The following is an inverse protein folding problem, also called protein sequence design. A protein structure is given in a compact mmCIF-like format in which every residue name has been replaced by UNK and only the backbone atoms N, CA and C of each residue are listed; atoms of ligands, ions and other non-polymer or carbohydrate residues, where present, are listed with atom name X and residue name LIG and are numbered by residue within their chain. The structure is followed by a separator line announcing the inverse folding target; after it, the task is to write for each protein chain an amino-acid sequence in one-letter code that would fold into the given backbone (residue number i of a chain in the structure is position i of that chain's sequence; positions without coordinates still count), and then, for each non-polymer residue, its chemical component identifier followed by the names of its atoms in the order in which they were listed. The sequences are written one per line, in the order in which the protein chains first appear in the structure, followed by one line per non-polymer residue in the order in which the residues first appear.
data_IF_549848742592
#
_entry.id   IF_549848742592
#
_cell.length_a   1.000
_cell.length_b   1.000
_cell.length_c   1.000
_cell.angle_alpha   90.00
_cell.angle_beta   90.00
_cell.angle_gamma   90.00
#
_symmetry.space_group_name_H-M   'P 1'
#
loop_
_entity.id
_entity.type
_entity.pdbx_description
1 polymer ?
#
# COMPACT_ATOMS: atom_id res chain seq x y z
N UNK A 1 -12.46 -6.45 15.58
CA UNK A 1 -12.28 -6.17 14.71
C UNK A 1 -12.89 -6.24 13.18
N UNK A 2 -13.74 -5.71 12.89
CA UNK A 2 -14.17 -6.73 11.25
C UNK A 2 -13.37 -6.48 10.32
N UNK A 3 -11.87 -7.51 10.25
CA UNK A 3 -11.20 -7.42 8.99
C UNK A 3 -11.18 -6.95 8.05
N UNK A 4 -10.94 -5.76 7.23
CA UNK A 4 -11.74 -5.06 5.86
C UNK A 4 -11.74 -6.02 4.89
N UNK A 5 -10.67 -7.11 4.36
CA UNK A 5 -10.77 -7.82 3.10
C UNK A 5 -12.36 -8.43 2.67
N UNK A 6 -12.92 -8.99 3.46
CA UNK A 6 -14.21 -10.11 3.11
C UNK A 6 -15.01 -8.97 2.52
N UNK A 7 -15.48 -7.46 3.55
CA UNK A 7 -16.39 -6.45 2.32
C UNK A 7 -15.95 -5.98 1.19
N UNK A 8 -14.35 -6.12 0.68
CA UNK A 8 -14.18 -5.65 -0.43
C UNK A 8 -13.77 -7.04 -1.54
N UNK A 9 -14.43 -8.42 -0.83
CA UNK A 9 -13.58 -9.15 -1.90
C UNK A 9 -14.30 -9.20 -3.45
N UNK A 10 -15.37 -8.99 -3.70
CA UNK A 10 -15.80 -9.16 -5.15
C UNK A 10 -15.20 -7.96 -6.14
N UNK A 11 -15.19 -6.81 -5.38
CA UNK A 11 -14.09 -5.54 -6.23
C UNK A 11 -12.78 -6.42 -6.62
N UNK A 12 -12.11 -6.99 -4.94
CA UNK A 12 -10.54 -7.61 -5.40
C UNK A 12 -10.71 -8.79 -6.26
N UNK A 13 -11.42 -9.26 -6.34
CA UNK A 13 -11.67 -10.41 -7.43
C UNK A 13 -11.70 -9.49 -9.05
N UNK A 14 -12.61 -8.71 -8.98
CA UNK A 14 -12.82 -7.70 -10.51
C UNK A 14 -11.38 -7.63 -10.42
N UNK A 15 -10.80 -6.82 -9.73
CA UNK A 15 -9.57 -6.23 -10.02
C UNK A 15 -8.50 -7.46 -10.35
N UNK A 16 -8.50 -9.19 -10.15
CA UNK A 16 -7.49 -9.93 -10.12
C UNK A 16 -6.34 -10.05 -9.03
N UNK A 17 -7.33 -9.56 -7.65
CA UNK A 17 -6.48 -9.76 -6.74
C UNK A 17 -7.57 -10.67 -5.94
N UNK A 18 -6.71 -11.60 -4.64
CA UNK A 18 -7.33 -12.53 -3.99
C UNK A 18 -6.03 -12.31 -2.69
N UNK A 19 -6.86 -12.82 -1.77
CA UNK A 19 -6.56 -12.66 -0.10
C UNK A 19 -6.60 -13.61 0.83
N UNK A 20 -5.51 -14.32 1.56
CA UNK A 20 -5.64 -15.19 2.52
C UNK A 20 -7.05 -15.19 3.35
N UNK A 21 -7.12 -15.97 4.01
CA UNK A 21 -8.24 -16.21 4.76
C UNK A 21 -8.12 -16.22 6.70
N UNK A 22 -6.95 -15.64 7.08
CA UNK A 22 -6.26 -14.78 8.00
C UNK A 22 -5.25 -13.78 7.99
N UNK A 23 -4.79 -13.03 9.42
CA UNK A 23 -3.57 -12.25 8.85
C UNK A 23 -1.97 -13.17 8.43
N UNK A 24 -1.70 -12.51 8.20
CA UNK A 24 -0.15 -12.55 7.98
C UNK A 24 0.67 -12.38 9.41
N UNK A 25 1.66 -12.76 10.17
CA UNK A 25 2.30 -12.67 11.09
C UNK A 25 3.74 -13.11 10.69
N UNK A 26 4.71 -12.88 11.13
CA UNK A 26 5.98 -12.73 10.67
C UNK A 26 7.18 -12.73 12.00
N UNK A 27 8.26 -13.54 11.59
CA UNK A 27 9.35 -13.80 12.43
C UNK A 27 10.28 -12.29 12.17
N UNK A 28 10.30 -12.10 11.42
CA UNK A 28 11.64 -10.93 11.01
C UNK A 28 11.20 -9.63 10.73
N UNK A 29 11.66 -8.39 11.54
CA UNK A 29 11.46 -7.69 11.36
C UNK A 29 10.18 -7.21 12.47
N UNK A 30 10.13 -7.44 12.98
CA UNK A 30 8.76 -7.47 13.80
C UNK A 30 8.93 -6.54 14.95
N UNK A 31 7.71 -5.63 15.05
CA UNK A 31 7.87 -4.38 15.74
C UNK A 31 7.40 -4.71 17.51
N UNK A 32 7.60 -4.13 18.01
CA UNK A 32 7.57 -4.12 19.64
C UNK A 32 7.33 -5.66 19.91
N UNK A 33 7.64 -6.69 19.26
CA UNK A 33 7.50 -7.82 19.71
C UNK A 33 6.01 -8.75 19.17
N UNK A 34 5.09 -7.99 18.78
CA UNK A 34 3.63 -8.17 18.50
C UNK A 34 4.10 -8.54 16.44
N UNK A 35 3.87 -9.83 16.77
CA UNK A 35 3.91 -10.87 15.13
C UNK A 35 3.14 -10.51 13.94
N UNK A 36 1.99 -9.98 14.65
CA UNK A 36 0.95 -8.61 13.67
C UNK A 36 1.93 -7.54 13.03
N UNK A 37 2.78 -7.36 13.79
CA UNK A 37 3.36 -5.34 13.16
C UNK A 37 4.49 -5.59 12.72
N UNK A 38 5.19 -5.77 11.60
CA UNK A 38 6.14 -5.90 10.98
C UNK A 38 6.85 -4.68 9.83
N UNK A 39 7.86 -4.80 9.57
CA UNK A 39 8.23 -4.01 8.45
C UNK A 39 8.71 -4.50 7.40
N UNK A 40 7.93 -3.83 5.91
CA UNK A 40 8.84 -4.54 4.65
C UNK A 40 9.62 -4.16 4.08
N UNK A 41 10.18 -5.12 4.09
CA UNK A 41 11.44 -4.75 3.16
C UNK A 41 12.14 -5.44 1.91
N UNK A 42 11.68 -6.08 1.16
CA UNK A 42 11.42 -7.29 0.17
C UNK A 42 10.29 -6.30 -0.88
N UNK A 43 11.13 -5.98 -2.20
CA UNK A 43 10.55 -4.88 -2.82
C UNK A 43 10.84 -5.02 -4.64
N UNK A 44 10.13 -5.11 -5.27
CA UNK A 44 10.31 -4.78 -6.85
C UNK A 44 9.95 -3.78 -6.89
N UNK A 45 10.85 -3.44 -8.50
CA UNK A 45 11.19 -2.39 -8.91
C UNK A 45 9.52 -1.73 -9.51
N UNK A 46 9.62 -0.78 -8.67
CA UNK A 46 8.23 0.12 -8.90
C UNK A 46 8.07 1.96 -8.23
N UNK A 47 7.58 2.64 -9.13
CA UNK A 47 7.74 3.56 -8.54
C UNK A 47 7.14 3.89 -6.86
N UNK A 48 6.35 3.39 -6.69
CA UNK A 48 5.69 2.89 -5.30
C UNK A 48 6.82 2.84 -4.24
N UNK A 49 7.53 1.86 -4.49
CA UNK A 49 8.66 1.22 -3.62
C UNK A 49 9.98 2.30 -3.87
N UNK A 50 10.18 3.50 -4.90
CA UNK A 50 11.44 3.85 -5.10
C UNK A 50 12.02 4.51 -3.91
N UNK A 51 13.38 4.62 -3.21
CA UNK A 51 14.28 4.80 -2.16
C UNK A 51 13.31 4.69 -1.17
N UNK A 52 11.93 3.54 -0.74
CA UNK A 52 11.99 3.10 0.71
C UNK A 52 12.93 2.15 1.48
N UNK A 53 13.33 2.26 2.55
CA UNK A 53 14.13 1.39 3.00
C UNK A 53 13.21 0.43 3.81
N UNK A 54 11.75 0.54 3.72
CA UNK A 54 10.74 -0.43 4.42
C UNK A 54 9.62 0.92 4.70
N UNK A 55 8.78 -0.36 4.98
CA UNK A 55 7.16 0.69 5.44
C UNK A 55 6.43 -0.78 6.44
N UNK A 56 5.97 -0.38 7.13
CA UNK A 56 5.51 -0.81 8.23
C UNK A 56 3.97 -1.45 8.20
N UNK A 57 3.66 -2.84 8.59
CA UNK A 57 2.42 -3.08 8.14
C UNK A 57 1.52 -3.79 9.60
N UNK A 58 0.44 -3.47 10.06
CA UNK A 58 -0.29 -3.35 11.78
C UNK A 58 -1.60 -4.68 11.09
N UNK A 59 -0.86 -5.77 11.19
CA UNK A 59 -2.21 -6.78 10.89
C UNK A 59 -3.23 -6.82 9.20
N UNK A 60 -1.72 -6.93 8.77
CA UNK A 60 -1.64 -7.07 7.36
C UNK A 60 -2.38 -8.85 6.76
N UNK A 61 -3.46 -8.76 5.22
CA UNK A 61 -3.25 -10.23 5.03
C UNK A 61 -2.52 -10.26 3.65
N UNK A 62 -2.38 -11.72 3.67
CA UNK A 62 -2.03 -11.78 2.02
C UNK A 62 -2.61 -11.67 0.95
N UNK A 63 -1.86 -10.97 -0.12
CA UNK A 63 -2.09 -10.70 -1.09
C UNK A 63 -1.66 -11.95 -2.37
N UNK A 64 -2.62 -12.34 -3.22
CA UNK A 64 -2.06 -12.74 -4.73
C UNK A 64 -2.79 -12.22 -5.41
N UNK A 65 -2.20 -12.27 -6.68
CA UNK A 65 -2.42 -11.48 -8.00
C UNK A 65 -2.94 -13.03 -9.11
N UNK A 66 -4.11 -12.49 -9.47
CA UNK A 66 -4.73 -14.19 -10.07
C UNK A 66 -5.07 -13.67 -11.42
N UNK A 67 -4.53 -12.28 -11.76
CA UNK A 67 -4.67 -11.43 -13.29
C UNK A 67 -3.30 -11.41 -13.57
N UNK A 68 -3.03 -11.30 -14.91
CA UNK A 68 -1.95 -11.13 -14.77
C UNK A 68 -1.68 -9.61 -15.58
N UNK A 69 -2.62 -8.76 -15.90
CA UNK A 69 -2.71 -7.69 -15.57
C UNK A 69 -2.36 -6.95 -14.17
N UNK A 70 -2.28 -7.76 -13.24
CA UNK A 70 -2.02 -7.45 -11.60
C UNK A 70 -0.55 -8.50 -11.37
N UNK A 71 0.34 -7.42 -10.38
CA UNK A 71 1.58 -7.72 -10.05
C UNK A 71 1.72 -7.76 -8.49
N UNK A 72 2.67 -8.31 -7.86
CA UNK A 72 3.19 -8.39 -6.49
C UNK A 72 4.51 -7.57 -6.30
N UNK A 73 4.30 -6.21 -5.44
CA UNK A 73 5.19 -5.21 -5.57
C UNK A 73 6.18 -5.30 -3.95
N UNK A 74 5.65 -5.49 -3.16
CA UNK A 74 6.33 -6.02 -2.27
C UNK A 74 5.42 -7.33 -0.81
N UNK A 75 6.96 -7.51 -0.32
CA UNK A 75 6.66 -8.98 0.57
C UNK A 75 6.86 -9.20 1.61
N UNK A 76 6.51 -9.97 2.35
CA UNK A 76 7.07 -10.46 3.52
C UNK A 76 8.10 -11.13 3.73
N UNK A 77 9.15 -11.58 4.58
CA UNK A 77 10.44 -12.23 4.61
C UNK A 77 9.51 -13.84 4.30
N UNK A 78 10.39 -15.38 3.61
CA UNK A 78 10.25 -16.24 3.67
C UNK A 78 9.85 -17.51 4.87
N UNK A 79 10.37 -16.59 6.43
CA UNK A 79 9.20 -17.14 6.97
C UNK A 79 8.06 -16.66 7.99
N UNK A 80 7.65 -15.84 7.34
CA UNK A 80 6.10 -15.47 7.64
C UNK A 80 5.27 -16.68 7.89
N UNK A 81 3.95 -16.44 8.42
CA UNK A 81 3.19 -17.84 8.30
C UNK A 81 1.48 -16.83 8.43
N UNK A 82 0.46 -17.73 7.81
CA UNK A 82 -0.64 -17.25 7.78
C UNK A 82 -1.48 -18.36 9.00
N UNK A 83 -2.60 -17.73 10.20
CA UNK A 83 -2.89 -18.53 10.93
C UNK A 83 -4.33 -19.21 10.79
N UNK A 84 -3.96 -20.49 9.65
CA UNK A 84 -5.31 -20.89 8.84
C UNK A 84 -6.07 -21.86 9.98
N UNK A 85 -5.97 -22.31 10.80
CA UNK A 85 -6.74 -23.12 12.20
C UNK A 85 -7.29 -21.98 12.62
N UNK A 86 -6.66 -20.73 13.36
CA UNK A 86 -6.63 -19.91 14.17
C UNK A 86 -6.76 -20.15 15.31
N UNK A 87 -5.58 -20.94 15.79
CA UNK A 87 -5.07 -21.20 17.19
C UNK A 87 -4.09 -20.48 17.91
N UNK A 88 -3.81 -19.61 17.03
CA UNK A 88 -2.79 -18.53 17.12
C UNK A 88 -1.25 -18.75 17.37
N UNK A 89 -1.28 -20.36 17.46
CA UNK A 89 0.15 -20.75 17.55
C UNK A 89 0.68 -21.79 16.11
N UNK A 90 1.93 -21.09 15.61
CA UNK A 90 2.51 -21.70 14.13
C UNK A 90 2.56 -23.35 14.27
N UNK A 91 2.01 -23.82 13.75
CA UNK A 91 2.27 -24.98 13.64
C UNK A 91 2.05 -25.79 12.09
N UNK A 92 1.77 -26.97 11.93
CA UNK A 92 2.30 -27.66 10.35
C UNK A 92 0.26 -27.49 10.03
N UNK A 93 -0.46 -27.11 10.68
CA UNK A 93 -1.41 -26.59 9.58
C UNK A 93 -1.39 -25.33 8.78
N UNK A 94 -0.84 -24.39 9.36
CA UNK A 94 -0.62 -23.27 8.44
C UNK A 94 0.50 -23.48 7.56
N UNK A 95 -0.02 -22.00 6.85
CA UNK A 95 0.93 -21.46 5.71
C UNK A 95 2.03 -21.16 5.91
N UNK A 96 3.65 -21.82 5.82
CA UNK A 96 4.87 -20.47 5.91
C UNK A 96 5.26 -20.38 4.67
N UNK A 97 5.53 -19.19 4.47
CA UNK A 97 6.08 -18.93 3.04
C UNK A 97 6.64 -17.63 2.89
N UNK A 98 6.74 -16.52 1.50
CA UNK A 98 6.73 -15.34 1.67
C UNK A 98 5.41 -15.05 0.96
N UNK A 99 4.91 -14.20 1.47
CA UNK A 99 3.18 -13.83 1.21
C UNK A 99 3.65 -11.74 0.27
N UNK A 100 2.40 -11.92 -1.06
CA UNK A 100 2.28 -10.43 -1.48
C UNK A 100 1.62 -9.72 -0.17
N UNK A 101 2.01 -8.34 -0.11
CA UNK A 101 1.39 -7.23 0.93
C UNK A 101 1.30 -6.34 0.35
N UNK A 102 1.84 -5.80 -1.26
CA UNK A 102 1.10 -4.90 -1.99
C UNK A 102 1.43 -5.51 -3.08
N UNK A 103 -0.22 -5.36 -4.04
CA UNK A 103 -0.26 -5.57 -5.57
C UNK A 103 -0.73 -4.44 -5.95
N UNK A 104 -0.37 -4.01 -7.00
CA UNK A 104 -0.53 -3.24 -8.48
C UNK A 104 -1.14 -3.96 -9.19
N UNK A 105 -2.09 -2.96 -9.92
CA UNK A 105 -2.11 -3.62 -11.41
C UNK A 105 -3.27 -2.11 -12.53
N UNK A 106 -3.61 -2.87 -13.29
CA UNK A 106 -4.21 -1.57 -14.38
C UNK A 106 -5.72 -2.70 -14.44
N UNK A 107 -6.47 -1.25 -14.69
CA UNK A 107 -7.70 -1.65 -15.25
C UNK A 107 -8.66 -0.84 -15.78
N UNK A 108 -8.85 -1.34 -17.40
CA UNK A 108 -9.30 -0.09 -18.40
C UNK A 108 -7.80 1.07 -18.85
N UNK A 109 -8.25 2.08 -18.56
CA UNK A 109 -7.27 2.95 -18.85
C UNK A 109 -6.69 3.66 -17.28
N UNK A 110 -7.60 3.13 -16.03
CA UNK A 110 -6.65 3.59 -14.69
C UNK A 110 -5.62 2.64 -14.11
N UNK A 111 -4.92 2.76 -12.88
CA UNK A 111 -3.84 1.71 -11.97
C UNK A 111 -5.03 1.88 -11.08
N UNK A 112 -4.33 0.38 -10.19
CA UNK A 112 -4.69 0.52 -8.73
C UNK A 112 -3.58 -0.01 -7.90
N UNK A 113 -3.17 0.22 -6.60
CA UNK A 113 -2.99 -0.59 -5.43
C UNK A 113 -3.48 -0.75 -4.60
N UNK A 114 -3.17 -1.92 -4.18
CA UNK A 114 -4.34 -2.93 -3.11
C UNK A 114 -2.82 -2.92 -2.40
N UNK A 115 -3.08 -2.31 -0.62
CA UNK A 115 -2.22 -2.60 0.11
C UNK A 115 -2.79 -3.61 1.22
N UNK A 116 -1.95 -4.67 1.79
CA UNK A 116 -2.95 -6.07 2.84
C UNK A 116 -3.50 -5.30 3.48
N UNK A 117 -3.49 -3.99 4.50
CA UNK A 117 -3.61 -3.38 5.68
C UNK A 117 -4.15 -2.32 5.59
N UNK A 118 -5.11 -2.00 6.20
CA UNK A 118 -6.25 -0.82 6.26
C UNK A 118 -5.86 0.18 7.39
N UNK A 119 -5.07 0.21 8.16
CA UNK A 119 -4.49 0.96 9.01
C UNK A 119 -3.47 1.87 8.53
N UNK A 120 -2.31 1.50 7.90
CA UNK A 120 -0.90 1.58 6.73
C UNK A 120 -0.57 2.78 6.71
N UNK A 121 -2.34 3.88 6.08
CA UNK A 121 -2.05 5.49 6.50
C UNK A 121 -2.74 6.20 7.54
N UNK A 122 -3.48 5.89 8.71
CA UNK A 122 -4.05 5.99 9.62
C UNK A 122 -3.18 7.17 10.41
N UNK A 123 -3.24 7.93 11.27
CA UNK A 123 -2.54 9.12 11.85
C UNK A 123 -1.42 8.76 12.81
N UNK A 124 -1.51 7.29 13.91
CA UNK A 124 -0.66 6.66 14.35
C UNK A 124 0.58 6.31 13.89
N UNK A 125 0.03 6.06 12.53
CA UNK A 125 1.05 4.82 11.68
C UNK A 125 1.78 5.77 10.69
N UNK A 126 1.00 6.78 10.14
CA UNK A 126 1.52 7.77 9.12
C UNK A 126 2.54 8.14 8.76
N UNK A 127 3.53 8.49 10.37
CA UNK A 127 5.04 9.15 10.42
C UNK A 127 5.94 7.77 9.92
N UNK A 128 5.82 6.29 10.61
CA UNK A 128 6.72 5.74 9.79
C UNK A 128 6.40 5.36 8.26
N UNK A 129 5.16 5.86 7.46
CA UNK A 129 4.53 5.40 6.14
C UNK A 129 5.21 6.46 5.73
N UNK A 130 5.37 7.38 5.92
CA UNK A 130 5.32 8.50 4.97
C UNK A 130 5.80 8.71 3.91
N UNK A 131 7.13 8.32 3.74
CA UNK A 131 7.30 8.27 2.64
C UNK A 131 7.15 6.73 1.49
N UNK A 132 6.37 6.13 1.67
CA UNK A 132 5.12 5.41 0.89
C UNK A 132 3.80 6.04 0.40
N UNK A 133 3.22 7.17 1.41
CA UNK A 133 2.51 7.70 1.15
C UNK A 133 2.61 8.99 0.19
N UNK A 134 3.52 9.44 0.24
CA UNK A 134 3.92 10.72 -0.48
C UNK A 134 4.67 9.93 -2.02
N UNK A 135 5.34 8.92 -2.19
CA UNK A 135 5.23 7.85 -3.16
C UNK A 135 3.83 7.37 -3.79
N UNK A 136 3.24 6.98 -3.32
CA UNK A 136 1.74 7.36 -3.38
C UNK A 136 0.76 7.99 -4.12
N UNK A 137 0.93 9.07 -3.63
CA UNK A 137 0.56 10.82 -4.30
C UNK A 137 1.37 11.11 -5.35
N UNK A 138 2.39 11.07 -5.26
CA UNK A 138 3.18 10.94 -6.85
C UNK A 138 3.12 10.31 -7.76
N UNK A 139 2.29 8.65 -7.37
CA UNK A 139 2.09 7.73 -8.22
C UNK A 139 0.73 8.26 -9.26
N UNK A 140 0.08 8.53 -8.55
CA UNK A 140 -1.25 8.55 -8.76
C UNK A 140 -1.53 9.88 -9.75
N UNK A 141 -0.87 10.89 -9.16
CA UNK A 141 -0.57 11.93 -9.77
C UNK A 141 0.19 12.55 -11.58
N UNK A 142 1.49 11.69 -11.40
CA UNK A 142 2.09 11.62 -12.52
C UNK A 142 1.12 10.10 -13.80
N UNK A 143 0.48 9.79 -13.33
CA UNK A 143 -0.63 8.76 -13.94
C UNK A 143 -1.45 9.87 -15.12
N UNK A 144 -1.76 10.72 -15.03
CA UNK A 144 -2.57 11.65 -16.08
C UNK A 144 -3.27 12.18 -14.77
N UNK A 145 -3.76 13.56 -13.96
CA UNK A 145 -4.92 14.09 -14.37
C UNK A 145 -4.57 14.70 -15.91
N UNK A 146 -5.50 15.12 -16.70
CA UNK A 146 -5.24 15.86 -17.89
C UNK A 146 -4.78 17.12 -17.24
N UNK A 147 -3.91 17.99 -17.66
CA UNK A 147 -3.69 19.18 -17.54
C UNK A 147 -4.97 20.27 -16.98
N UNK A 148 -5.42 20.26 -16.27
CA UNK A 148 -6.37 21.28 -15.41
C UNK A 148 -5.10 22.32 -15.43
N UNK A 149 -5.37 22.99 -16.56
CA UNK A 149 -4.53 24.40 -17.24
C UNK A 149 -5.19 25.22 -15.77
N UNK A 150 -4.32 25.35 -14.48
CA UNK A 150 -4.32 26.42 -13.34
C UNK A 150 -3.75 27.04 -14.58
N UNK A 151 -4.32 28.17 -14.88
CA UNK A 151 -4.04 29.41 -16.00
C UNK A 151 -3.63 30.14 -14.90
N UNK A 152 -2.80 30.50 -14.90
CA UNK A 152 -2.28 31.44 -13.75
C UNK A 152 -2.97 32.26 -14.43
N UNK A 153 -4.19 32.82 -13.03
CA UNK A 153 -4.67 33.88 -13.27
C UNK A 153 -3.89 35.35 -13.18
N UNK A 154 -4.49 35.86 -14.48
CA UNK A 154 -3.62 37.10 -15.07
C UNK A 154 -3.28 38.40 -13.99
N UNK A 155 -2.37 38.00 -13.20
CA UNK A 155 -2.36 39.12 -12.48
C UNK A 155 -1.76 40.51 -13.13
N UNK A 156 -3.11 41.27 -13.71
CA UNK A 156 -2.81 42.31 -14.17
C UNK A 156 -1.90 43.38 -13.63
N UNK A 157 -0.67 44.22 -14.14
CA UNK A 157 -0.34 45.14 -13.43
C UNK A 157 -0.52 46.16 -12.72
N UNK A 158 -0.22 45.91 -11.31
CA UNK A 158 -0.46 47.41 -10.66
C UNK A 158 -0.10 48.06 -11.16
N UNK A 159 -0.76 48.90 -11.52
CA UNK A 159 -0.49 50.58 -11.66
C UNK A 159 -0.03 51.44 -10.57
N UNK A 160 1.60 51.43 -10.85
CA UNK A 160 2.55 52.48 -10.08
C UNK A 160 1.57 53.95 -10.64
N UNK A 161 0.80 54.40 -9.22
CA UNK A 161 0.82 55.34 -9.79
C UNK A 161 1.73 56.55 -8.73
N UNK A 162 2.58 57.12 -9.65
CA UNK A 162 3.60 58.20 -9.51
C UNK A 162 2.24 59.02 -8.66
N UNK A 163 2.57 60.26 -7.44
CA UNK A 163 2.17 61.22 -6.90
C UNK A 163 3.03 61.76 -5.93
N UNK A 164 4.26 62.55 -6.68
CA UNK A 164 5.25 63.68 -6.41
C UNK A 164 4.10 64.52 -6.15
N UNK A 165 3.73 65.50 -5.54
CA UNK A 165 3.34 66.75 -5.11
C UNK A 165 2.95 67.51 -3.42
#
# INVERSE_FOLDING_TARGET
MLHIAPPFGDLLYRLGVDFSNGVIRERDQVLNGDPLNFRVTDFADHPLTRGLQGFNLYGGWALINTDPRARIIARTGPEAWVDLNRDLRLNGNDAVQSFGVVVVGESGKGAFVVFADDAIFQNRFLPENRQLADNLVRWLLNRSLPQLALKPESVGPLLADSTSH
#
